data_IF_646408342088
#
_entry.id   IF_646408342088
#
_cell.length_a   1.000
_cell.length_b   1.000
_cell.length_c   1.000
_cell.angle_alpha   90.00
_cell.angle_beta   90.00
_cell.angle_gamma   90.00
#
_symmetry.space_group_name_H-M   'P 1'
#
loop_
_entity.id
_entity.type
_entity.pdbx_description
1 polymer ?
#
# COMPACT_ATOMS: atom_id res chain seq x y z
N UNK A 1 -11.54 -21.86 22.79
CA UNK A 1 -10.75 -21.07 21.70
C UNK A 1 -11.86 -19.59 21.48
N UNK A 2 -10.37 -18.91 21.14
CA UNK A 2 -11.04 -17.12 21.60
C UNK A 2 -10.83 -16.39 20.42
N UNK A 3 -11.67 -16.89 19.66
CA UNK A 3 -11.57 -15.62 18.55
C UNK A 3 -11.57 -13.87 18.80
N UNK A 4 -11.80 -13.71 20.03
CA UNK A 4 -12.12 -12.14 20.06
C UNK A 4 -10.55 -11.83 20.71
N UNK A 5 -9.76 -12.50 20.63
CA UNK A 5 -8.39 -12.46 21.16
C UNK A 5 -7.59 -12.12 20.08
N UNK A 6 -8.61 -12.41 18.58
CA UNK A 6 -7.72 -12.30 16.99
C UNK A 6 -6.88 -10.94 17.07
N UNK A 7 -6.02 -10.33 16.47
CA UNK A 7 -5.84 -9.00 16.16
C UNK A 7 -4.78 -9.23 15.09
N UNK A 8 -4.49 -8.07 14.48
CA UNK A 8 -3.61 -7.84 13.03
C UNK A 8 -2.91 -6.99 13.38
N UNK A 9 -1.29 -7.05 13.46
CA UNK A 9 -0.56 -6.37 13.54
C UNK A 9 -0.79 -5.57 12.30
N UNK A 10 -0.63 -3.99 11.91
CA UNK A 10 -1.16 -2.99 10.44
C UNK A 10 -0.02 -2.45 11.07
N UNK A 11 0.95 -1.84 9.53
CA UNK A 11 1.49 -0.66 9.43
C UNK A 11 0.41 0.91 9.03
N UNK A 12 0.46 1.20 10.03
CA UNK A 12 -0.30 2.62 9.75
C UNK A 12 0.22 3.69 9.08
N UNK A 13 -0.34 4.38 7.55
CA UNK A 13 0.30 5.42 7.52
C UNK A 13 -0.44 6.53 6.71
N UNK A 14 -0.73 7.70 6.05
CA UNK A 14 -1.27 8.57 6.03
C UNK A 14 -1.11 8.60 4.40
N UNK A 15 -2.36 9.28 3.68
CA UNK A 15 -2.38 10.06 2.17
C UNK A 15 -3.15 10.72 2.40
N UNK A 16 -2.66 11.92 2.55
CA UNK A 16 -3.24 13.44 2.81
C UNK A 16 -3.71 13.40 4.85
N UNK A 17 -4.86 13.31 4.81
CA UNK A 17 -5.21 13.40 6.21
C UNK A 17 -5.80 12.47 6.59
N UNK A 18 -5.77 11.31 5.54
CA UNK A 18 -6.49 9.80 6.40
C UNK A 18 -5.73 8.87 6.52
N UNK A 19 -6.21 7.87 7.42
CA UNK A 19 -5.10 6.96 7.87
C UNK A 19 -5.25 5.66 7.32
N UNK A 20 -4.35 5.11 6.57
CA UNK A 20 -4.68 3.59 6.06
C UNK A 20 -3.93 2.81 6.70
N UNK A 21 -4.21 1.19 6.80
CA UNK A 21 -3.12 0.50 6.59
C UNK A 21 -2.83 -0.42 6.21
N UNK A 22 -2.18 -1.55 6.05
CA UNK A 22 -2.01 -2.76 5.39
C UNK A 22 -0.97 -3.65 6.61
N UNK A 23 -1.24 -5.02 6.41
CA UNK A 23 -0.99 -6.15 6.97
C UNK A 23 0.86 -6.19 7.14
N UNK A 24 1.44 -5.93 8.47
CA UNK A 24 2.63 -6.34 8.84
C UNK A 24 2.84 -7.56 7.98
N UNK A 25 2.84 -8.46 7.66
CA UNK A 25 2.86 -9.67 7.22
C UNK A 25 2.87 -9.73 5.34
N UNK A 26 2.75 -8.75 5.00
CA UNK A 26 3.03 -8.58 3.39
C UNK A 26 4.05 -7.70 3.68
N UNK A 27 4.68 -6.61 4.84
CA UNK A 27 5.13 -5.46 4.20
C UNK A 27 6.76 -6.40 4.41
N UNK A 28 7.91 -5.94 3.16
CA UNK A 28 9.50 -6.42 3.24
C UNK A 28 10.31 -5.29 4.23
N UNK A 29 9.77 -4.17 3.70
CA UNK A 29 10.69 -2.85 4.55
C UNK A 29 9.71 -1.66 4.00
N UNK A 30 10.16 -0.58 5.13
CA UNK A 30 9.54 0.76 4.94
C UNK A 30 10.87 1.90 4.16
N UNK A 31 11.05 2.06 3.14
CA UNK A 31 12.11 3.04 2.78
C UNK A 31 11.78 4.72 2.54
N UNK A 32 12.89 5.34 2.94
CA UNK A 32 12.81 6.79 2.12
C UNK A 32 12.75 6.79 0.81
N UNK A 33 12.09 7.51 0.49
CA UNK A 33 11.96 8.11 -0.89
C UNK A 33 13.38 7.88 -1.54
N UNK A 34 13.65 7.07 -2.92
CA UNK A 34 14.92 7.04 -3.56
C UNK A 34 14.07 7.27 -5.31
N UNK A 35 15.57 8.08 -5.94
CA UNK A 35 15.33 8.17 -7.33
C UNK A 35 14.42 7.14 -7.70
N UNK A 36 13.77 7.50 -9.01
CA UNK A 36 12.89 6.40 -9.43
C UNK A 36 13.69 6.59 -10.88
N UNK A 37 13.31 5.31 -11.62
CA UNK A 37 14.17 5.39 -12.91
C UNK A 37 12.88 5.11 -13.62
N UNK A 38 12.16 6.16 -14.56
CA UNK A 38 10.84 6.33 -15.35
C UNK A 38 11.04 4.85 -16.91
N UNK A 39 9.68 4.20 -16.43
CA UNK A 39 9.91 3.10 -17.29
C UNK A 39 8.57 3.47 -18.31
N UNK A 40 8.06 2.50 -19.50
CA UNK A 40 6.97 3.20 -20.55
C UNK A 40 6.01 2.89 -19.79
N UNK A 41 5.22 4.22 -19.89
CA UNK A 41 3.77 3.67 -18.81
C UNK A 41 2.80 2.77 -19.57
N UNK A 42 2.53 1.78 -18.67
CA UNK A 42 1.69 0.86 -19.14
C UNK A 42 0.33 1.01 -17.79
N UNK A 43 0.64 1.97 -17.05
CA UNK A 43 -0.36 2.05 -16.01
C UNK A 43 0.16 2.98 -15.73
N UNK A 44 -1.01 4.16 -15.91
CA UNK A 44 -1.03 5.70 -14.76
C UNK A 44 -0.33 5.28 -13.32
N UNK A 45 -0.76 4.46 -13.06
CA UNK A 45 -0.11 4.78 -11.62
C UNK A 45 0.84 3.68 -11.07
N UNK A 46 1.90 3.60 -11.88
CA UNK A 46 3.44 3.00 -11.78
C UNK A 46 3.96 4.33 -11.99
N UNK A 47 4.50 5.03 -11.38
CA UNK A 47 5.93 6.03 -10.98
C UNK A 47 6.95 5.77 -12.03
N UNK A 48 7.57 4.35 -11.62
CA UNK A 48 8.62 3.45 -12.35
C UNK A 48 9.05 2.75 -11.42
N UNK A 49 10.65 2.52 -11.85
CA UNK A 49 11.18 1.24 -10.85
C UNK A 49 12.22 2.00 -9.89
N UNK A 50 12.71 1.04 -8.50
CA UNK A 50 13.99 1.50 -7.61
C UNK A 50 14.64 -0.02 -8.29
N UNK A 51 16.48 0.35 -7.92
CA UNK A 51 17.16 -0.42 -7.60
C UNK A 51 17.05 -0.87 -6.40
N UNK A 52 16.57 -2.09 -5.25
CA UNK A 52 17.18 -2.02 -4.02
C UNK A 52 17.32 -3.14 -3.77
N UNK A 53 18.55 -3.32 -3.38
CA UNK A 53 19.05 -4.40 -2.98
C UNK A 53 19.32 -5.41 -3.75
N UNK A 54 19.86 -5.16 -4.69
CA UNK A 54 19.65 -5.69 -6.45
C UNK A 54 18.99 -6.30 -6.64
N UNK A 55 16.92 -5.83 -6.44
CA UNK A 55 16.14 -6.18 -7.15
C UNK A 55 15.64 -4.96 -7.90
N UNK A 56 14.60 -5.37 -8.93
CA UNK A 56 14.16 -3.96 -9.75
C UNK A 56 12.79 -4.01 -9.08
N UNK A 57 12.44 -2.90 -8.85
CA UNK A 57 11.18 -2.76 -7.70
C UNK A 57 10.15 -1.54 -8.14
N UNK A 58 8.87 -2.10 -9.11
CA UNK A 58 8.06 -0.78 -9.54
C UNK A 58 7.30 -0.45 -8.21
N UNK A 59 7.55 1.05 -8.32
CA UNK A 59 7.28 1.80 -7.82
C UNK A 59 5.38 2.24 -7.55
N UNK A 60 4.25 2.14 -7.11
CA UNK A 60 3.09 2.37 -7.31
C UNK A 60 2.46 3.71 -6.47
N UNK A 61 2.09 4.56 -7.43
CA UNK A 61 1.63 5.97 -6.38
C UNK A 61 -0.01 5.51 -5.83
N UNK A 62 0.28 5.20 -4.96
CA UNK A 62 -1.00 5.12 -3.53
C UNK A 62 -1.76 6.07 -3.69
N UNK A 63 -0.92 7.60 -3.75
CA UNK A 63 -2.13 8.72 -3.18
C UNK A 63 -3.69 8.72 -4.41
N UNK A 64 -2.57 8.27 -5.86
CA UNK A 64 -3.10 8.81 -7.52
C UNK A 64 -4.23 7.45 -7.13
N UNK A 65 -3.86 6.33 -6.55
CA UNK A 65 -5.43 5.06 -6.50
C UNK A 65 -6.50 5.40 -5.69
N UNK A 66 -6.23 6.05 -4.77
CA UNK A 66 -7.05 6.62 -3.36
C UNK A 66 -7.69 7.84 -3.61
N UNK A 67 -7.18 8.71 -4.08
CA UNK A 67 -7.09 10.37 -3.86
C UNK A 67 -7.49 11.04 -5.12
N UNK A 68 -6.47 10.19 -6.31
CA UNK A 68 -6.88 10.39 -8.40
C UNK A 68 -5.66 11.93 -7.83
N UNK A 69 -4.69 12.12 -7.49
CA UNK A 69 -4.05 13.10 -6.99
C UNK A 69 -2.59 12.50 -7.18
N UNK A 70 -1.65 13.22 -7.87
CA UNK A 70 -0.34 12.86 -7.93
C UNK A 70 0.37 13.01 -6.08
N UNK A 71 1.30 12.05 -6.09
CA UNK A 71 2.36 12.31 -5.00
C UNK A 71 3.37 13.28 -5.20
N UNK A 72 3.52 13.61 -3.84
CA UNK A 72 4.26 15.33 -4.26
C UNK A 72 5.42 14.43 -2.66
N UNK A 73 6.54 14.34 -3.31
CA UNK A 73 7.60 14.21 -2.37
C UNK A 73 7.94 15.41 -1.20
N UNK A 74 8.02 14.83 -0.06
CA UNK A 74 8.47 15.77 1.07
C UNK A 74 9.70 14.61 1.96
N UNK A 75 10.38 15.18 3.03
CA UNK A 75 11.01 14.84 3.94
C UNK A 75 10.05 13.60 4.68
N UNK A 76 8.80 13.18 4.64
CA UNK A 76 7.81 13.05 5.07
C UNK A 76 7.81 11.31 4.41
N UNK A 77 7.61 11.50 3.34
CA UNK A 77 7.41 10.50 2.42
C UNK A 77 8.06 9.07 2.10
N UNK A 78 7.45 7.84 2.06
CA UNK A 78 8.00 6.79 2.47
C UNK A 78 7.51 5.77 1.38
N UNK A 79 8.07 4.50 1.20
CA UNK A 79 8.16 3.86 0.31
C UNK A 79 7.61 2.31 1.18
N UNK A 80 6.88 2.03 0.86
CA UNK A 80 6.11 0.53 1.80
C UNK A 80 6.79 -0.48 0.98
N UNK A 81 7.48 -1.22 0.89
CA UNK A 81 7.81 -2.35 0.02
C UNK A 81 6.79 -3.93 1.24
N UNK A 82 6.18 -4.20 -0.53
CA UNK A 82 5.28 -4.97 -0.35
C UNK A 82 5.48 -6.12 -0.89
N UNK A 83 5.48 -8.02 -0.25
CA UNK A 83 5.81 -9.05 -1.05
C UNK A 83 4.48 -9.35 -1.45
N UNK A 84 4.34 -9.78 -2.60
CA UNK A 84 2.91 -10.10 -3.46
C UNK A 84 3.30 -11.12 -4.50
N UNK A 85 3.16 -12.54 -4.01
CA UNK A 85 2.89 -13.69 -4.95
C UNK A 85 4.53 -13.74 -5.66
N UNK A 86 4.87 -13.20 -4.30
CA UNK A 86 6.77 -14.09 -4.31
C UNK A 86 7.35 -12.34 -5.28
N UNK A 87 6.74 -11.19 -5.59
CA UNK A 87 7.52 -10.03 -6.39
C UNK A 87 7.43 -8.96 -5.58
N UNK A 88 8.33 -8.34 -5.34
CA UNK A 88 8.35 -6.89 -3.92
C UNK A 88 7.83 -5.71 -4.98
N UNK A 89 7.09 -5.04 -4.53
CA UNK A 89 6.49 -3.27 -5.23
C UNK A 89 6.34 -2.70 -4.06
N UNK A 90 6.59 -1.45 -4.58
CA UNK A 90 6.73 -0.09 -3.66
C UNK A 90 4.94 0.31 -3.45
N UNK A 91 4.89 1.09 -2.45
CA UNK A 91 3.84 2.59 -2.25
C UNK A 91 4.18 3.16 -1.83
N UNK A 92 3.88 4.47 -2.69
CA UNK A 92 4.53 5.64 -2.34
C UNK A 92 3.36 6.09 -1.59
N UNK A 93 3.95 6.53 0.12
CA UNK A 93 2.79 7.15 1.24
C UNK A 93 3.20 8.65 1.89
N UNK A 94 2.44 8.94 2.24
CA UNK A 94 2.96 10.64 2.50
C UNK A 94 3.84 10.05 3.90
N UNK A 95 3.65 9.32 4.65
CA UNK A 95 3.90 9.45 6.20
C UNK A 95 3.88 7.96 6.52
N UNK A 96 4.71 7.07 7.02
CA UNK A 96 4.53 6.11 7.80
C UNK A 96 4.26 6.12 9.21
N UNK A 97 3.80 5.77 10.14
CA UNK A 97 3.41 6.43 11.14
C UNK A 97 3.61 6.07 12.49
N UNK A 98 2.82 4.21 12.46
CA UNK A 98 3.19 3.37 13.56
C UNK A 98 2.53 2.32 13.02
N UNK A 99 2.94 0.84 14.03
CA UNK A 99 2.55 -0.47 14.21
C UNK A 99 1.61 -0.58 15.10
N UNK A 100 0.16 -0.92 14.80
CA UNK A 100 -0.56 -1.51 15.61
C UNK A 100 -1.22 -2.45 15.63
N UNK A 101 -2.00 -3.12 16.79
CA UNK A 101 -2.56 -4.15 16.80
C UNK A 101 -3.87 -4.13 16.38
N UNK A 102 -4.72 -4.55 16.05
CA UNK A 102 -6.01 -3.83 14.75
C UNK A 102 -6.43 -5.44 15.58
N UNK A 103 -7.37 -5.65 16.56
CA UNK A 103 -8.60 -6.43 16.65
C UNK A 103 -9.52 -6.70 15.92
N UNK A 104 -9.87 -7.80 15.52
CA UNK A 104 -10.44 -8.04 14.74
C UNK A 104 -12.15 -7.58 14.56
N UNK A 105 -12.22 -7.41 16.37
CA UNK A 105 -13.61 -6.59 16.15
C UNK A 105 -13.81 -5.27 16.52
N UNK A 106 -12.69 -4.36 16.01
CA UNK A 106 -13.12 -3.50 15.59
C UNK A 106 -13.04 -3.12 14.26
N UNK A 107 -12.92 -3.91 13.52
CA UNK A 107 -13.37 -4.13 11.96
C UNK A 107 -14.98 -3.61 11.22
N UNK A 108 -15.42 -3.11 10.85
CA UNK A 108 -16.34 -3.14 9.98
C UNK A 108 -15.94 -3.16 8.32
N UNK A 109 -17.01 -3.82 7.74
CA UNK A 109 -17.32 -3.88 6.45
C UNK A 109 -18.36 -3.13 5.88
N UNK A 110 -18.28 -1.63 5.93
CA UNK A 110 -19.80 -1.54 5.53
C UNK A 110 -19.60 -1.30 4.70
N UNK A 111 -21.58 -1.99 3.88
CA UNK A 111 -22.23 -2.40 2.59
C UNK A 111 -21.98 -1.23 1.25
N UNK A 112 -21.77 -0.11 1.61
CA UNK A 112 -21.66 0.84 0.60
C UNK A 112 -20.48 1.06 0.10
N UNK A 113 -19.63 0.47 0.99
CA UNK A 113 -18.21 0.26 0.13
C UNK A 113 -18.40 -0.36 -0.96
N UNK A 114 -17.78 -0.05 -2.46
CA UNK A 114 -17.71 -0.75 -3.50
C UNK A 114 -16.72 -1.04 -3.75
N UNK A 115 -15.55 -0.72 -3.25
CA UNK A 115 -14.04 -0.30 -3.91
C UNK A 115 -13.76 -1.67 -3.28
N UNK A 116 -13.06 -2.67 -4.29
CA UNK A 116 -12.84 -3.93 -4.36
C UNK A 116 -11.05 -4.02 -2.95
N UNK A 117 -10.06 -3.02 -2.97
CA UNK A 117 -9.68 -2.97 -2.46
C UNK A 117 -9.37 -2.54 -0.89
N UNK A 118 -10.21 -2.13 -0.58
CA UNK A 118 -11.22 -1.51 0.96
C UNK A 118 -11.05 -2.96 1.90
N UNK A 119 -10.51 -3.48 2.59
CA UNK A 119 -10.83 -4.84 3.12
C UNK A 119 -11.90 -4.33 4.28
N UNK A 120 -11.88 -3.20 4.95
CA UNK A 120 -12.54 -2.88 6.04
C UNK A 120 -12.50 -1.43 6.56
N UNK A 121 -12.77 -1.19 7.27
CA UNK A 121 -12.39 -0.17 8.63
C UNK A 121 -12.31 -0.72 9.88
N UNK A 122 -11.54 0.01 10.69
CA UNK A 122 -10.78 -0.04 11.86
C UNK A 122 -11.25 1.14 12.42
N UNK A 123 -12.18 0.90 13.55
CA UNK A 123 -12.61 1.81 14.66
C UNK A 123 -11.67 1.93 15.92
N UNK A 124 -10.38 2.64 16.01
CA UNK A 124 -10.09 2.70 17.41
C UNK A 124 -9.94 3.53 17.91
N UNK A 125 -10.67 3.90 19.43
CA UNK A 125 -10.81 4.88 19.88
C UNK A 125 -11.34 6.02 18.95
N UNK A 126 -10.53 7.05 19.06
CA UNK A 126 -11.21 8.47 18.02
C UNK A 126 -10.28 8.53 16.42
N UNK A 127 -9.60 7.16 16.36
CA UNK A 127 -9.31 6.90 14.96
C UNK A 127 -10.25 5.99 14.07
N UNK A 128 -10.49 6.37 12.65
CA UNK A 128 -10.78 6.00 11.55
C UNK A 128 -9.40 5.67 10.89
N UNK A 129 -9.18 4.06 10.84
CA UNK A 129 -8.60 3.47 9.60
C UNK A 129 -8.66 2.91 8.51
N UNK A 130 -8.47 3.04 7.51
CA UNK A 130 -8.89 1.91 6.36
C UNK A 130 -8.21 1.33 6.18
N UNK A 131 -8.51 -0.26 5.69
CA UNK A 131 -7.12 -1.39 5.95
C UNK A 131 -7.48 -1.66 4.52
N UNK A 132 -6.63 -1.81 4.18
CA UNK A 132 -6.04 -1.93 2.15
C UNK A 132 -5.78 -3.22 2.12
N UNK A 133 -6.40 -3.69 0.77
CA UNK A 133 -6.22 -5.39 0.50
C UNK A 133 -4.97 -4.92 -0.82
N UNK A 134 -4.14 -5.34 -0.83
CA UNK A 134 -2.75 -5.29 -1.51
C UNK A 134 -3.23 -6.39 -3.32
N UNK A 135 -3.53 -7.36 -2.44
CA UNK A 135 -3.94 -7.80 -4.21
C UNK A 135 -4.70 -6.95 -5.13
N UNK A 136 -5.89 -6.34 -4.16
CA UNK A 136 -6.55 -5.81 -5.10
C UNK A 136 -6.31 -4.69 -5.49
N UNK A 137 -5.57 -3.97 -4.88
CA UNK A 137 -4.88 -2.69 -5.15
C UNK A 137 -4.26 -3.04 -6.42
N UNK A 138 -3.20 -4.13 -6.38
CA UNK A 138 -2.59 -4.12 -7.65
C UNK A 138 -3.65 -3.84 -8.88
N UNK A 139 -4.45 -4.99 -8.56
CA UNK A 139 -5.48 -5.02 -9.76
C UNK A 139 -5.49 -4.34 -10.13
N UNK A 140 -6.34 -2.85 -9.33
CA UNK A 140 -6.43 -1.60 -9.78
C UNK A 140 -5.36 -0.75 -10.47
N UNK A 141 -4.24 -1.43 -10.08
CA UNK A 141 -2.82 -0.20 -10.47
C UNK A 141 -2.67 -0.54 -11.98
N UNK A 142 -2.46 -2.09 -12.04
CA UNK A 142 -2.07 -2.70 -13.18
C UNK A 142 -3.19 -3.06 -13.78
N UNK A 143 -4.12 -3.63 -13.98
CA UNK A 143 -5.04 -4.07 -14.69
C UNK A 143 -4.27 -4.87 -15.47
N UNK A 144 -4.30 -5.04 -16.41
CA UNK A 144 -3.95 -6.61 -17.23
C UNK A 144 -2.55 -6.47 -17.44
N UNK A 145 -1.52 -5.56 -16.75
CA UNK A 145 -0.31 -5.80 -16.80
C UNK A 145 0.50 -6.33 -15.78
N UNK A 146 1.13 -6.84 -16.44
CA UNK A 146 1.60 -8.07 -15.14
C UNK A 146 3.08 -7.27 -14.32
N UNK A 147 3.29 -7.63 -12.98
CA UNK A 147 4.47 -6.91 -12.99
C UNK A 147 6.16 -7.32 -13.64
N UNK A 148 5.86 -8.18 -13.95
CA UNK A 148 7.24 -9.34 -14.61
C UNK A 148 7.76 -7.97 -15.63
N UNK A 149 6.35 -8.31 -17.13
CA UNK A 149 6.15 -7.06 -17.53
C UNK A 149 7.09 -5.67 -17.33
N UNK A 150 6.39 -5.00 -15.90
CA UNK A 150 7.17 -3.96 -15.89
C UNK A 150 8.46 -4.03 -15.35
N UNK A 151 9.13 -5.02 -14.60
CA UNK A 151 10.28 -5.18 -14.00
C UNK A 151 11.22 -5.67 -15.30
N UNK A 152 10.77 -5.99 -16.29
CA UNK A 152 11.73 -6.69 -17.79
C UNK A 152 11.79 -5.36 -17.99
N UNK A 153 11.58 -3.99 -18.03
CA UNK A 153 11.50 -2.96 -19.16
C UNK A 153 12.97 -2.34 -18.65
N UNK A 154 13.37 -2.27 -17.21
CA UNK A 154 14.13 -2.15 -16.90
C UNK A 154 15.19 -2.70 -16.66
#
# INVERSE_FOLDING_TARGET
MNTQSQSQKEIIFRIDREEYAISVMEVVSIEKAHELTPVPKQSPYVLGVIHLRGQVVPIIDLRKILNQTDSIVTDSTRYIMASVGGQVIGFVVDAATDILDVPASTIQKPALFSKDFIYGIAKLEERMIVLLDIPQLLKRALGNVSLAEITSIA
#
